data_IF_071298792966
#
_entry.id   IF_071298792966
#
_cell.length_a   1.000
_cell.length_b   1.000
_cell.length_c   1.000
_cell.angle_alpha   90.00
_cell.angle_beta   90.00
_cell.angle_gamma   90.00
#
_symmetry.space_group_name_H-M   'P 1'
#
loop_
_entity.id
_entity.type
_entity.pdbx_description
1 polymer ?
#
# COMPACT_ATOMS: atom_id res chain seq x y z
N UNK A 1 11.90 9.51 2.49
CA UNK A 1 11.60 8.50 3.43
C UNK A 1 10.21 7.67 3.40
N UNK A 2 9.11 7.62 2.90
CA UNK A 2 8.68 6.30 2.95
C UNK A 2 8.73 5.20 2.19
N UNK A 3 9.68 4.97 1.20
CA UNK A 3 10.28 3.94 0.41
C UNK A 3 10.81 3.07 1.17
N UNK A 4 10.90 3.58 2.51
CA UNK A 4 11.68 2.53 3.49
C UNK A 4 10.43 1.00 3.96
N UNK A 5 8.47 1.72 3.62
CA UNK A 5 8.21 0.64 4.36
C UNK A 5 7.40 -0.28 2.85
N UNK A 6 7.58 0.30 1.30
CA UNK A 6 7.32 -0.74 0.30
C UNK A 6 7.27 -1.89 0.46
N UNK A 7 9.06 -2.61 0.44
CA UNK A 7 9.10 -3.99 0.84
C UNK A 7 8.07 -4.62 1.57
N UNK A 8 7.96 -4.58 2.89
CA UNK A 8 7.29 -4.80 3.58
C UNK A 8 5.89 -4.74 3.33
N UNK A 9 5.10 -3.85 2.49
CA UNK A 9 3.91 -4.12 2.13
C UNK A 9 3.69 -4.47 1.19
N UNK A 10 4.37 -4.26 0.34
CA UNK A 10 4.51 -5.69 -0.76
C UNK A 10 4.16 -7.10 0.09
N UNK A 11 4.95 -7.48 0.58
CA UNK A 11 5.39 -8.68 1.38
C UNK A 11 4.15 -9.13 2.14
N UNK A 12 3.91 -8.30 2.72
CA UNK A 12 2.32 -7.92 3.48
C UNK A 12 1.11 -8.49 3.04
N UNK A 13 1.20 -7.77 1.59
CA UNK A 13 -0.16 -8.01 0.67
C UNK A 13 -0.01 -9.04 0.40
N UNK A 14 0.92 -10.13 -0.42
CA UNK A 14 1.23 -11.09 -1.26
C UNK A 14 0.94 -12.41 0.32
N UNK A 15 1.47 -12.23 1.39
CA UNK A 15 1.16 -12.73 2.15
C UNK A 15 -0.22 -13.41 2.37
N UNK A 16 -0.88 -12.06 2.14
CA UNK A 16 -1.97 -12.03 2.76
C UNK A 16 -3.24 -12.98 1.69
N UNK A 17 -2.49 -12.39 0.20
CA UNK A 17 -3.60 -13.32 -0.93
C UNK A 17 -3.22 -14.45 -0.93
N UNK A 18 -2.26 -15.28 -0.79
CA UNK A 18 -1.92 -16.43 -0.66
C UNK A 18 -2.53 -16.89 0.43
N UNK A 19 -2.45 -16.60 1.87
CA UNK A 19 -3.46 -17.10 2.84
C UNK A 19 -4.44 -17.08 2.15
N UNK A 20 -5.79 -15.67 1.70
CA UNK A 20 -6.76 -16.02 1.28
C UNK A 20 -7.04 -17.07 0.24
N UNK A 21 -6.24 -17.44 -0.30
CA UNK A 21 -6.02 -18.77 -1.55
C UNK A 21 -6.24 -19.44 -1.24
N UNK A 22 -5.36 -19.85 -0.22
CA UNK A 22 -4.84 -21.31 0.67
C UNK A 22 -6.14 -21.86 1.76
N UNK A 23 -6.89 -20.59 2.41
CA UNK A 23 -7.52 -20.78 3.32
C UNK A 23 -8.93 -20.86 3.23
N UNK A 24 -9.61 -19.73 2.29
CA UNK A 24 -10.48 -19.19 1.45
C UNK A 24 -11.27 -19.68 0.86
N UNK A 25 -10.03 -20.10 -0.46
CA UNK A 25 -10.18 -20.35 -1.81
C UNK A 25 -10.86 -19.40 -2.26
N UNK A 26 -10.44 -18.25 -2.03
CA UNK A 26 -11.07 -16.77 -2.43
C UNK A 26 -9.34 -16.43 -2.99
N UNK A 27 -9.09 -15.78 -4.37
CA UNK A 27 -8.45 -15.29 -5.18
C UNK A 27 -8.98 -13.48 -5.45
N UNK A 28 -7.66 -13.04 -5.14
CA UNK A 28 -8.19 -11.26 -5.52
C UNK A 28 -7.09 -11.37 -7.08
N UNK A 29 -8.34 -10.22 -7.81
CA UNK A 29 -7.38 -9.37 -8.87
C UNK A 29 -6.08 -9.06 -8.73
N UNK A 30 -5.20 -8.71 -9.70
CA UNK A 30 -3.94 -7.89 -9.45
C UNK A 30 -4.67 -6.75 -9.38
N UNK A 31 -5.60 -6.18 -9.88
CA UNK A 31 -6.03 -4.50 -9.30
C UNK A 31 -5.95 -4.60 -8.18
N UNK A 32 -7.15 -5.49 -7.21
CA UNK A 32 -7.24 -5.72 -6.17
C UNK A 32 -6.02 -5.41 -4.80
N UNK A 33 -4.80 -6.70 -5.32
CA UNK A 33 -3.81 -6.71 -4.87
C UNK A 33 -3.15 -5.44 -4.87
N UNK A 34 -3.04 -4.45 -5.89
CA UNK A 34 -2.56 -3.58 -6.09
C UNK A 34 -2.98 -2.57 -5.16
N UNK A 35 -4.47 -2.11 -5.24
CA UNK A 35 -5.30 -1.37 -3.90
C UNK A 35 -4.51 -1.56 -2.49
N UNK A 36 -4.46 -2.97 -2.31
CA UNK A 36 -4.46 -3.31 -1.01
C UNK A 36 -2.71 -2.65 -0.40
N UNK A 37 -1.74 -2.97 -1.74
CA UNK A 37 -0.59 -2.31 -1.27
C UNK A 37 -0.59 -1.08 -1.29
N UNK A 38 -1.44 0.05 -1.91
CA UNK A 38 -1.06 1.58 -1.70
C UNK A 38 -2.35 2.20 -0.24
N UNK A 39 -3.03 1.08 -0.14
CA UNK A 39 -4.13 1.07 1.07
C UNK A 39 -2.74 1.21 2.30
N UNK A 40 -2.46 -0.08 2.70
CA UNK A 40 -1.17 0.13 3.73
C UNK A 40 0.01 0.68 3.44
N UNK A 41 0.39 0.70 2.60
CA UNK A 41 1.03 2.13 2.17
C UNK A 41 0.94 2.99 3.19
N UNK A 42 -0.17 3.11 2.56
CA UNK A 42 -0.89 5.03 3.36
C UNK A 42 -1.15 4.82 4.54
N UNK A 43 -1.42 4.07 5.31
CA UNK A 43 -1.94 3.35 6.52
C UNK A 43 -0.64 3.32 7.27
N UNK A 44 0.49 2.60 6.82
CA UNK A 44 2.05 2.32 7.60
C UNK A 44 2.49 3.69 7.82
N UNK A 45 2.51 4.71 6.67
CA UNK A 45 3.42 5.79 6.49
C UNK A 45 2.49 6.56 7.71
N UNK A 46 1.64 6.71 7.49
CA UNK A 46 0.21 8.11 8.38
C UNK A 46 0.47 7.45 9.59
N UNK A 47 1.17 5.88 10.01
CA UNK A 47 1.56 6.05 11.37
C UNK A 47 2.79 6.15 11.74
N UNK A 48 3.34 6.39 10.68
CA UNK A 48 4.50 6.45 10.91
C UNK A 48 4.84 7.94 10.99
N UNK A 49 3.94 8.96 10.91
CA UNK A 49 4.00 10.46 11.08
C UNK A 49 4.54 11.05 9.86
N UNK A 50 5.10 10.01 8.32
CA UNK A 50 5.74 10.58 7.53
C UNK A 50 4.19 10.51 6.64
N UNK A 51 3.45 11.07 6.74
CA UNK A 51 1.80 11.66 5.74
C UNK A 51 1.08 12.02 6.33
N UNK A 52 1.09 13.38 7.37
CA UNK A 52 0.07 13.88 8.16
C UNK A 52 -0.57 15.09 7.12
N UNK A 53 -1.58 15.01 6.74
CA UNK A 53 -2.63 16.08 6.11
C UNK A 53 -2.60 15.58 4.75
N UNK A 54 -2.13 14.12 4.10
CA UNK A 54 -2.91 13.69 2.75
C UNK A 54 -3.79 12.30 3.63
N UNK A 55 -4.69 12.59 2.83
CA UNK A 55 -5.91 11.65 2.09
C UNK A 55 -5.51 9.96 1.77
N UNK A 56 -6.18 9.17 1.64
CA UNK A 56 -6.07 7.64 1.53
C UNK A 56 -6.66 8.38 -0.03
N UNK A 57 -7.44 8.94 -0.12
CA UNK A 57 -8.27 9.27 -1.81
C UNK A 57 -7.15 10.05 -2.31
N UNK A 58 -6.15 11.05 -1.93
CA UNK A 58 -5.67 11.46 -2.38
C UNK A 58 -4.46 10.92 -2.46
N UNK A 59 -3.83 9.98 -2.30
CA UNK A 59 -2.92 8.97 -2.32
C UNK A 59 -3.14 7.83 -3.47
N UNK A 60 -4.68 7.88 -3.52
CA UNK A 60 -4.97 6.76 -4.62
C UNK A 60 -5.01 7.38 -5.91
N UNK A 61 -5.08 8.42 -5.69
CA UNK A 61 -5.65 9.48 -7.39
C UNK A 61 -4.57 9.92 -7.66
N UNK A 62 -3.61 10.34 -7.02
CA UNK A 62 -2.31 10.60 -7.13
C UNK A 62 -0.93 9.81 -6.99
N UNK A 63 -1.06 8.71 -6.93
CA UNK A 63 -0.31 7.85 -6.89
C UNK A 63 0.98 8.23 -7.45
N UNK A 64 1.28 8.13 -8.94
CA UNK A 64 2.25 8.46 -9.12
C UNK A 64 2.91 9.90 -9.15
N UNK A 65 2.52 10.76 -8.93
CA UNK A 65 2.88 12.12 -8.04
C UNK A 65 3.60 11.89 -6.80
N UNK A 66 2.94 11.21 -5.65
CA UNK A 66 3.09 10.69 -4.36
C UNK A 66 4.56 10.11 -4.17
N UNK A 67 4.60 9.06 -5.02
CA UNK A 67 5.76 8.21 -5.18
C UNK A 67 6.90 9.40 -5.82
N UNK A 68 6.69 9.82 -6.97
CA UNK A 68 7.54 10.90 -7.49
C UNK A 68 8.40 11.78 -7.00
N UNK A 69 6.80 12.71 -6.07
CA UNK A 69 7.61 13.60 -5.41
C UNK A 69 8.93 13.93 -4.49
N UNK A 70 9.00 15.07 -4.81
CA UNK A 70 10.83 15.46 -3.96
C UNK A 70 10.71 14.49 -2.72
N UNK A 71 12.10 13.96 -2.51
CA UNK A 71 12.85 13.48 -1.17
C UNK A 71 12.72 14.72 -1.02
N UNK A 72 11.67 15.55 -0.03
CA UNK A 72 12.81 16.90 0.70
C UNK A 72 11.70 16.98 1.88
#
# INVERSE_FOLDING_TARGET
MLWRFLPFVVMWSIWLERNLRKFEGKEKSRASVMASIKAFFFWWSKAAKDLSGISLESLMVKWKETINGPIG
#
